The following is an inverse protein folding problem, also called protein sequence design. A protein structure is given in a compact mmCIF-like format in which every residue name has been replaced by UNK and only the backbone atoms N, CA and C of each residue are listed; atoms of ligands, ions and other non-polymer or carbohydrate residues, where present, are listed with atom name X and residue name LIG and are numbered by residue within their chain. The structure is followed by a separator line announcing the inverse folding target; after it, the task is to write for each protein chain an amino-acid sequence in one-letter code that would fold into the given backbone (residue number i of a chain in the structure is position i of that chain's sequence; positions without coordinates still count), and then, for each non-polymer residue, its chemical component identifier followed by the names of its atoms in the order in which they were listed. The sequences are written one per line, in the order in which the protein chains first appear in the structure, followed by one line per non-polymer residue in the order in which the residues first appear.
data_IF_411943623124
#
_entry.id   IF_411943623124
#
_cell.length_a   1.000
_cell.length_b   1.000
_cell.length_c   1.000
_cell.angle_alpha   90.00
_cell.angle_beta   90.00
_cell.angle_gamma   90.00
#
_symmetry.space_group_name_H-M   'P 1'
#
loop_
_entity.id
_entity.type
_entity.pdbx_description
1 polymer ?
#
# COMPACT_ATOMS: atom_id res chain seq x y z
N UNK A 1 -18.58 34.81 8.87
CA UNK A 1 -17.45 33.37 9.45
C UNK A 1 -17.96 32.00 9.97
N UNK A 2 -18.17 31.42 8.89
CA UNK A 2 -18.57 30.21 9.11
C UNK A 2 -18.01 29.52 10.44
N UNK A 3 -18.34 28.71 11.29
CA UNK A 3 -18.47 28.42 12.62
C UNK A 3 -16.43 27.39 12.44
N UNK A 4 -16.10 26.88 13.18
CA UNK A 4 -14.71 26.07 13.29
C UNK A 4 -15.55 24.39 13.03
N UNK A 5 -16.92 24.12 12.94
CA UNK A 5 -17.59 22.97 12.89
C UNK A 5 -17.85 22.81 11.32
N UNK A 6 -18.21 24.25 10.63
CA UNK A 6 -18.11 24.20 9.43
C UNK A 6 -16.71 24.00 8.22
N UNK A 7 -15.76 24.87 8.78
CA UNK A 7 -14.34 24.63 8.27
C UNK A 7 -14.01 23.25 8.57
N UNK A 8 -14.19 22.69 9.69
CA UNK A 8 -13.98 21.39 9.71
C UNK A 8 -14.58 20.24 8.79
N UNK A 9 -15.95 20.59 8.26
CA UNK A 9 -16.66 19.92 7.17
C UNK A 9 -15.88 20.28 6.31
N UNK A 10 -16.07 21.27 5.65
CA UNK A 10 -15.01 21.76 4.05
C UNK A 10 -13.81 20.71 4.20
N UNK A 11 -13.25 20.95 5.12
CA UNK A 11 -11.67 20.47 5.34
C UNK A 11 -11.96 18.69 5.10
N UNK A 12 -12.90 17.90 6.00
CA UNK A 12 -12.95 16.26 5.88
C UNK A 12 -13.89 16.11 4.24
N UNK A 13 -14.70 17.00 3.54
CA UNK A 13 -15.26 17.37 2.07
C UNK A 13 -14.15 16.72 1.40
N UNK A 14 -13.24 17.85 1.30
CA UNK A 14 -11.81 18.14 0.28
C UNK A 14 -11.02 16.86 0.60
N UNK A 15 -10.58 16.39 1.38
CA UNK A 15 -9.63 15.14 1.80
C UNK A 15 -10.76 13.99 1.25
N UNK A 16 -11.75 13.99 1.72
CA UNK A 16 -12.62 13.04 1.11
C UNK A 16 -12.51 12.56 -0.43
N UNK A 17 -13.24 13.99 -0.95
CA UNK A 17 -12.68 13.84 -2.80
C UNK A 17 -11.10 13.56 -3.26
N UNK A 18 -10.21 13.91 -2.66
CA UNK A 18 -9.19 13.40 -2.91
C UNK A 18 -8.95 11.62 -2.70
N UNK A 19 -8.85 11.71 -1.97
CA UNK A 19 -9.24 9.76 -1.38
C UNK A 19 -10.04 8.73 -2.37
N UNK A 20 -11.45 9.51 -2.97
CA UNK A 20 -12.20 9.04 -3.83
C UNK A 20 -11.27 9.25 -5.56
N UNK A 21 -10.64 9.85 -5.57
CA UNK A 21 -9.73 10.44 -6.90
C UNK A 21 -8.42 9.21 -6.72
N UNK A 22 -8.15 8.94 -5.78
CA UNK A 22 -7.03 7.77 -5.73
C UNK A 22 -7.47 6.33 -5.60
N UNK A 23 -8.76 6.08 -5.07
CA UNK A 23 -9.56 4.85 -5.52
C UNK A 23 -10.39 4.77 -6.31
N UNK A 24 -10.20 5.62 -7.29
CA UNK A 24 -10.53 5.34 -8.77
C UNK A 24 -9.33 4.69 -9.35
N UNK A 25 -8.14 5.36 -8.86
CA UNK A 25 -7.03 5.04 -9.53
C UNK A 25 -6.70 3.22 -9.18
N UNK A 26 -6.67 3.32 -7.90
CA UNK A 26 -6.31 1.75 -6.89
C UNK A 26 -7.48 0.85 -7.71
N UNK A 27 -8.84 0.95 -8.15
CA UNK A 27 -9.51 -0.27 -9.02
C UNK A 27 -8.96 -0.13 -10.33
N UNK A 28 -8.54 0.67 -10.82
CA UNK A 28 -7.43 0.75 -12.12
C UNK A 28 -6.43 -0.27 -11.94
N UNK A 29 -5.97 -0.22 -11.02
CA UNK A 29 -4.34 -0.58 -10.40
C UNK A 29 -4.94 -2.34 -10.16
N UNK A 30 -6.28 -2.77 -9.36
CA UNK A 30 -6.31 -3.63 -9.40
C UNK A 30 -6.70 -4.73 -10.79
N UNK A 31 -7.73 -3.89 -11.70
CA UNK A 31 -7.71 -4.29 -12.60
C UNK A 31 -6.66 -4.72 -13.53
N UNK A 32 -5.24 -3.70 -13.44
CA UNK A 32 -4.15 -4.06 -14.20
C UNK A 32 -3.53 -5.37 -13.87
N UNK A 33 -4.01 -6.35 -12.79
CA UNK A 33 -3.29 -6.87 -12.68
C UNK A 33 -4.14 -7.98 -12.14
N UNK A 34 -5.39 -7.92 -12.60
CA UNK A 34 -6.04 -8.96 -12.51
C UNK A 34 -6.59 -9.74 -14.13
N UNK A 35 -7.63 -8.68 -14.73
CA UNK A 35 -8.07 -8.53 -15.82
C UNK A 35 -7.85 -8.01 -17.11
N UNK A 36 -6.91 -7.11 -16.84
CA UNK A 36 -6.30 -6.17 -17.68
C UNK A 36 -5.76 -7.39 -19.07
N UNK A 37 -6.16 -6.96 -20.25
CA UNK A 37 -5.53 -7.56 -21.74
C UNK A 37 -4.10 -6.97 -21.89
N UNK A 38 -3.23 -7.99 -22.12
CA UNK A 38 -2.05 -7.46 -22.56
C UNK A 38 -1.26 -6.07 -23.32
N UNK A 39 -2.55 -5.79 -24.44
CA UNK A 39 -2.28 -4.45 -25.17
C UNK A 39 -2.82 -3.36 -24.58
N UNK A 40 -3.39 -3.55 -23.22
CA UNK A 40 -3.98 -2.36 -22.29
C UNK A 40 -2.86 -1.19 -21.75
N UNK A 41 -1.67 -2.11 -21.96
CA UNK A 41 -0.96 -1.12 -20.71
C UNK A 41 -0.75 0.17 -20.69
N UNK A 42 -0.68 0.50 -22.01
CA UNK A 42 -0.65 2.06 -22.33
C UNK A 42 -1.02 3.16 -22.17
N UNK A 43 -2.12 2.72 -22.03
CA UNK A 43 -3.64 2.94 -21.80
C UNK A 43 -4.01 3.25 -20.45
N UNK A 44 -4.04 2.15 -20.07
CA UNK A 44 -4.24 2.25 -18.20
C UNK A 44 -2.95 2.80 -17.66
N UNK A 45 -1.51 3.17 -18.29
CA UNK A 45 -0.62 4.38 -18.04
C UNK A 45 -1.05 5.75 -17.91
N UNK A 46 -1.56 5.72 -18.78
CA UNK A 46 -2.39 6.99 -19.50
C UNK A 46 -3.86 7.25 -18.13
N UNK A 47 -4.15 6.50 -18.20
CA UNK A 47 -5.47 6.61 -16.94
C UNK A 47 -4.74 7.18 -15.67
N UNK A 48 -3.89 6.08 -15.26
CA UNK A 48 -3.21 6.22 -13.73
C UNK A 48 -2.66 7.55 -14.04
N UNK A 49 -1.47 7.61 -14.87
CA UNK A 49 -1.15 9.42 -14.74
C UNK A 49 -2.08 10.63 -14.74
N UNK A 50 -2.82 10.27 -15.15
CA UNK A 50 -4.18 11.31 -15.45
C UNK A 50 -4.69 11.38 -14.10
N UNK A 51 -5.37 10.48 -13.41
CA UNK A 51 -5.50 10.09 -12.20
C UNK A 51 -5.00 10.58 -11.13
N UNK A 52 -2.93 10.45 -10.91
CA UNK A 52 -2.56 10.99 -10.32
C UNK A 52 -2.53 12.40 -10.02
N UNK A 53 -2.18 12.75 -11.41
CA UNK A 53 -2.21 14.47 -11.81
C UNK A 53 -3.28 14.98 -10.84
N UNK A 54 -4.88 14.92 -11.08
CA UNK A 54 -5.87 15.53 -10.75
C UNK A 54 -5.86 15.24 -9.54
N UNK A 55 -5.72 13.81 -8.50
CA UNK A 55 -5.88 13.93 -7.10
C UNK A 55 -4.53 14.71 -6.32
N UNK A 56 -3.24 14.67 -7.38
CA UNK A 56 -2.55 15.87 -6.14
C UNK A 56 -2.60 17.14 -6.68
N UNK A 57 -2.99 17.91 -7.59
CA UNK A 57 -3.85 19.19 -7.86
C UNK A 57 -4.65 19.58 -6.93
N UNK A 58 -5.56 17.93 -6.75
CA UNK A 58 -6.62 18.70 -5.32
C UNK A 58 -5.67 18.99 -3.69
N UNK A 59 -4.44 17.98 -3.79
CA UNK A 59 -4.17 17.87 -2.73
C UNK A 59 -3.14 18.89 -2.47
N UNK A 60 -2.86 19.58 -3.29
CA UNK A 60 -1.91 20.98 -3.09
C UNK A 60 -2.53 22.25 -3.46
N UNK A 61 -4.00 22.33 -3.51
CA UNK A 61 -4.56 23.27 -3.79
C UNK A 61 -4.67 24.62 -2.57
N UNK A 62 -4.49 25.60 -3.47
CA UNK A 62 -3.64 26.43 -1.85
C UNK A 62 -5.03 26.88 -0.85
N UNK A 63 -6.36 26.54 -1.36
CA UNK A 63 -7.48 26.50 -0.89
C UNK A 63 -6.95 25.63 0.82
N UNK A 64 -7.26 24.51 0.04
CA UNK A 64 -6.82 22.99 1.23
C UNK A 64 -5.84 24.08 2.62
N UNK A 65 -4.43 24.35 1.78
CA UNK A 65 -3.48 24.23 3.14
C UNK A 65 -3.95 25.32 3.32
N UNK A 66 -4.61 27.14 3.07
CA UNK A 66 -5.06 27.93 3.97
C UNK A 66 -5.89 27.28 4.99
N UNK A 67 -7.02 26.41 4.50
CA UNK A 67 -7.90 25.78 5.60
C UNK A 67 -7.60 24.98 6.39
N UNK A 68 -6.20 24.83 6.44
CA UNK A 68 -5.73 23.63 7.28
C UNK A 68 -4.99 24.86 8.08
N UNK A 69 -4.30 25.61 7.82
CA UNK A 69 -4.08 26.47 8.77
C UNK A 69 -4.81 27.61 9.42
N UNK A 70 -5.93 27.41 9.37
CA UNK A 70 -6.70 28.18 9.68
C UNK A 70 -7.89 27.08 10.88
N UNK A 71 -7.54 26.06 10.99
CA UNK A 71 -8.15 25.54 11.68
C UNK A 71 -7.21 24.96 12.98
N UNK A 72 -5.27 24.67 12.14
CA UNK A 72 -4.55 24.75 13.13
C UNK A 72 -4.50 25.53 14.64
N UNK A 73 -4.80 26.90 14.33
CA UNK A 73 -5.04 28.10 15.28
C UNK A 73 -6.13 27.98 15.95
N UNK A 74 -7.40 27.30 15.57
CA UNK A 74 -8.36 26.78 16.84
C UNK A 74 -8.34 25.82 17.94
N UNK A 75 -8.88 25.94 19.03
CA UNK A 75 -9.18 25.56 19.90
C UNK A 75 -10.02 23.96 19.47
N UNK A 76 -9.19 23.35 19.37
CA UNK A 76 -10.08 21.72 18.54
C UNK A 76 -10.49 20.67 19.74
N UNK A 77 -10.61 21.09 21.17
CA UNK A 77 -10.74 20.37 22.28
C UNK A 77 -8.98 19.37 22.51
N UNK A 78 -9.70 17.87 22.77
CA UNK A 78 -8.86 17.25 22.98
C UNK A 78 -7.47 17.03 21.77
N UNK A 79 -5.61 17.36 22.01
CA UNK A 79 -4.56 17.20 21.02
C UNK A 79 -4.60 16.10 20.59
N UNK A 80 -5.31 14.70 21.47
CA UNK A 80 -5.06 13.31 20.65
C UNK A 80 -6.36 12.97 20.33
N UNK A 81 -7.47 13.89 19.99
CA UNK A 81 -8.60 14.01 19.62
C UNK A 81 -8.64 13.27 17.67
N UNK A 82 -9.59 13.20 17.16
CA UNK A 82 -10.39 12.62 15.63
C UNK A 82 -10.04 14.59 15.22
N UNK A 83 -10.68 15.16 15.61
CA UNK A 83 -9.69 16.71 14.68
C UNK A 83 -8.77 16.68 14.61
N UNK A 84 -8.19 16.60 15.82
CA UNK A 84 -6.71 17.08 15.99
C UNK A 84 -5.74 16.17 15.23
N UNK A 85 -5.76 14.77 14.89
CA UNK A 85 -5.37 14.00 14.24
C UNK A 85 -5.64 14.11 12.64
N UNK A 86 -6.73 14.25 12.25
CA UNK A 86 -7.24 14.55 11.11
C UNK A 86 -6.36 15.85 10.21
N UNK A 87 -6.31 16.82 11.57
CA UNK A 87 -5.49 18.11 10.99
C UNK A 87 -4.18 17.97 11.02
N UNK A 88 -3.43 17.16 11.32
CA UNK A 88 -2.03 17.25 11.44
C UNK A 88 -2.02 16.03 10.49
N UNK A 89 -2.20 14.94 10.08
CA UNK A 89 -2.16 14.38 8.83
C UNK A 89 -2.35 14.84 7.56
N UNK A 90 -3.26 15.70 7.50
CA UNK A 90 -3.39 16.67 6.70
C UNK A 90 -2.62 17.59 6.42
N UNK A 91 -2.13 18.25 7.19
CA UNK A 91 -0.85 19.09 7.25
C UNK A 91 0.47 18.66 6.70
N UNK A 92 0.31 17.34 7.28
CA UNK A 92 1.78 16.18 6.51
C UNK A 92 1.85 16.11 5.81
N UNK A 93 0.37 15.61 5.00
CA UNK A 93 0.28 15.00 3.66
C UNK A 93 0.46 16.19 2.63
N UNK A 94 -0.26 17.42 2.58
CA UNK A 94 -0.05 18.72 2.06
C UNK A 94 1.28 19.45 2.02
N UNK A 95 2.06 19.36 3.02
CA UNK A 95 3.34 19.76 3.05
C UNK A 95 4.34 18.89 2.12
N UNK A 96 4.35 17.35 2.49
CA UNK A 96 4.87 16.55 1.50
C UNK A 96 4.85 16.45 -0.21
N UNK A 97 3.39 16.48 -0.58
CA UNK A 97 2.70 16.96 -1.55
C UNK A 97 3.07 18.17 -2.27
N UNK A 98 3.24 19.19 -1.82
CA UNK A 98 3.54 20.39 -2.31
C UNK A 98 4.75 20.31 -2.50
N UNK A 99 6.25 19.58 -1.81
CA UNK A 99 7.19 19.73 -2.55
C UNK A 99 7.07 18.79 -3.90
N UNK A 100 6.43 18.18 -4.03
CA UNK A 100 6.45 17.31 -5.48
C UNK A 100 5.85 18.31 -6.65
N UNK A 101 6.42 18.37 -8.10
CA UNK A 101 5.79 18.74 -8.99
C UNK A 101 5.16 17.90 -9.42
N UNK A 102 3.82 18.61 -10.39
CA UNK A 102 2.99 17.65 -10.82
C UNK A 102 3.34 16.18 -12.10
N UNK A 103 4.81 17.13 -12.41
CA UNK A 103 4.89 16.41 -13.84
C UNK A 103 5.95 14.84 -13.18
N UNK A 104 6.39 15.38 -11.90
CA UNK A 104 7.11 14.19 -11.07
C UNK A 104 6.05 12.82 -10.76
N UNK A 105 5.12 13.36 -10.00
CA UNK A 105 4.05 12.56 -9.71
C UNK A 105 3.41 12.16 -11.11
N UNK A 106 3.17 12.44 -12.06
CA UNK A 106 2.32 11.95 -13.25
C UNK A 106 3.39 10.91 -14.09
N UNK A 107 4.75 11.11 -14.26
CA UNK A 107 5.73 10.36 -14.43
C UNK A 107 6.07 9.28 -13.83
N UNK A 108 6.11 9.20 -12.46
CA UNK A 108 5.95 8.27 -11.68
C UNK A 108 4.88 7.06 -11.89
N UNK A 109 3.75 7.73 -11.76
CA UNK A 109 2.59 6.93 -11.99
C UNK A 109 2.46 6.04 -13.64
N UNK A 110 3.14 6.56 -14.86
CA UNK A 110 3.09 6.30 -15.89
C UNK A 110 4.08 5.06 -15.82
N UNK A 111 5.38 5.32 -15.52
CA UNK A 111 6.65 4.46 -15.42
C UNK A 111 6.71 3.24 -15.05
N UNK A 112 5.97 3.30 -13.35
CA UNK A 112 5.54 2.33 -12.60
C UNK A 112 4.47 1.28 -12.97
N UNK A 113 3.28 1.78 -13.85
CA UNK A 113 2.74 1.04 -14.56
C UNK A 113 3.11 0.48 -15.87
N UNK A 114 3.80 1.00 -16.62
CA UNK A 114 4.74 0.55 -17.79
C UNK A 114 5.64 -0.54 -17.04
N UNK A 115 5.90 -0.06 -16.18
CA UNK A 115 7.12 -1.02 -15.41
C UNK A 115 6.88 -2.80 -15.03
N UNK A 116 5.37 -2.64 -14.31
CA UNK A 116 5.04 -3.44 -13.96
C UNK A 116 4.25 -4.64 -14.93
N UNK A 117 4.16 -4.24 -16.09
CA UNK A 117 3.79 -4.93 -17.34
C UNK A 117 5.09 -5.66 -17.67
N UNK A 118 6.25 -4.55 -18.07
CA UNK A 118 7.70 -5.45 -18.50
C UNK A 118 8.16 -6.53 -17.68
N UNK A 119 7.57 -6.41 -15.87
CA UNK A 119 8.49 -6.93 -14.89
C UNK A 119 7.66 -8.09 -14.75
N UNK A 120 6.15 -8.67 -15.09
CA UNK A 120 5.44 -9.79 -14.68
C UNK A 120 6.35 -10.42 -16.42
N UNK A 121 6.02 -10.12 -17.41
CA UNK A 121 7.14 -10.71 -18.88
C UNK A 121 8.40 -11.44 -18.55
N UNK A 122 8.87 -10.23 -17.94
CA UNK A 122 10.63 -10.73 -17.35
C UNK A 122 11.06 -11.37 -16.61
N UNK A 123 10.33 -11.50 -15.07
CA UNK A 123 10.17 -12.66 -14.24
C UNK A 123 9.46 -13.71 -14.52
N UNK A 124 8.57 -13.88 -15.57
CA UNK A 124 8.42 -14.99 -16.04
C UNK A 124 9.61 -15.80 -17.21
N UNK A 125 9.85 -15.17 -17.79
CA UNK A 125 11.21 -15.30 -18.75
C UNK A 125 12.70 -15.50 -17.87
N UNK A 126 12.59 -15.19 -16.94
CA UNK A 126 13.85 -14.73 -15.89
C UNK A 126 14.71 -14.04 -16.60
N UNK A 127 14.38 -13.17 -17.52
CA UNK A 127 15.10 -12.25 -18.30
C UNK A 127 15.43 -10.51 -17.72
N UNK A 128 16.47 -10.51 -16.74
CA UNK A 128 16.63 -9.37 -15.75
C UNK A 128 17.30 -8.31 -16.92
N UNK A 129 17.85 -8.47 -18.22
CA UNK A 129 18.37 -7.18 -18.98
C UNK A 129 17.32 -6.85 -19.42
N UNK A 130 16.23 -7.46 -20.18
CA UNK A 130 14.85 -6.30 -20.51
C UNK A 130 13.74 -5.99 -19.46
N UNK A 131 14.02 -5.88 -18.00
CA UNK A 131 13.30 -5.57 -17.02
C UNK A 131 14.49 -4.11 -16.84
N UNK A 132 16.04 -4.21 -16.62
CA UNK A 132 16.88 -3.27 -16.25
C UNK A 132 16.62 -2.00 -16.74
N UNK A 133 16.25 -1.60 -17.91
CA UNK A 133 16.02 -0.20 -18.08
C UNK A 133 14.73 0.59 -17.60
N UNK A 134 13.72 -0.46 -17.22
CA UNK A 134 12.49 0.43 -17.07
C UNK A 134 13.27 0.29 -15.17
N UNK A 135 13.58 -0.42 -14.14
CA UNK A 135 14.17 -0.25 -13.03
C UNK A 135 14.99 0.93 -12.83
N UNK A 136 15.65 1.43 -13.96
CA UNK A 136 16.68 2.59 -14.26
C UNK A 136 16.02 3.73 -13.83
N UNK A 137 15.05 3.48 -14.74
CA UNK A 137 14.03 4.89 -14.68
C UNK A 137 13.86 5.13 -13.20
N UNK A 138 12.88 4.02 -13.11
CA UNK A 138 12.17 3.87 -11.26
C UNK A 138 12.38 4.66 -10.30
N UNK A 139 14.39 4.24 -10.42
CA UNK A 139 15.51 4.50 -9.61
C UNK A 139 15.98 5.81 -9.61
N UNK A 140 15.91 6.46 -10.99
CA UNK A 140 16.19 7.95 -11.08
C UNK A 140 14.54 8.63 -10.84
N UNK A 141 13.33 8.26 -11.08
CA UNK A 141 12.28 9.25 -10.58
C UNK A 141 12.01 9.06 -9.17
N UNK A 142 12.28 8.07 -8.43
CA UNK A 142 12.17 7.96 -6.81
C UNK A 142 13.64 8.42 -6.30
N UNK A 143 14.88 9.15 -6.82
CA UNK A 143 15.66 9.78 -6.15
C UNK A 143 15.44 11.37 -6.66
N UNK A 144 14.42 11.49 -7.78
CA UNK A 144 14.56 13.12 -8.19
C UNK A 144 12.59 13.26 -6.46
N UNK A 145 11.73 12.32 -6.29
CA UNK A 145 11.36 12.54 -5.34
C UNK A 145 11.86 12.99 -4.42
N UNK A 146 12.78 11.59 -3.88
CA UNK A 146 13.47 12.19 -2.54
C UNK A 146 14.18 13.15 -2.41
N UNK A 147 14.55 14.25 -3.32
CA UNK A 147 15.36 15.45 -3.45
C UNK A 147 14.18 16.31 -3.22
N UNK A 148 13.26 16.08 -4.01
CA UNK A 148 12.03 17.30 -4.17
C UNK A 148 11.74 17.43 -2.55
N UNK A 149 11.29 16.24 -1.88
CA UNK A 149 10.87 16.49 -0.40
C UNK A 149 11.77 16.87 0.56
N UNK A 150 13.32 16.19 0.67
CA UNK A 150 14.04 16.32 1.40
C UNK A 150 13.89 15.80 2.91
N UNK A 151 14.96 15.70 3.55
CA UNK A 151 15.12 14.84 4.67
C UNK A 151 15.73 15.76 6.10
N UNK A 152 15.55 15.60 6.85
CA UNK A 152 15.93 16.40 8.50
C UNK A 152 17.41 16.05 8.54
N UNK A 153 18.20 17.24 9.62
CA UNK A 153 19.84 17.33 9.43
C UNK A 153 19.69 15.94 10.49
N UNK A 154 20.90 15.29 9.66
CA UNK A 154 21.48 13.87 9.73
C UNK A 154 21.08 12.85 9.40
N UNK A 155 19.79 12.83 8.76
CA UNK A 155 19.14 12.18 7.98
C UNK A 155 19.95 11.70 6.29
N UNK A 156 19.21 10.73 5.64
CA UNK A 156 19.55 10.26 4.68
C UNK A 156 18.42 10.46 3.33
N UNK A 157 18.68 10.34 2.01
CA UNK A 157 17.55 10.86 1.20
C UNK A 157 16.21 9.23 1.23
N UNK A 158 17.22 8.48 1.72
CA UNK A 158 15.91 7.31 1.94
C UNK A 158 15.33 7.35 3.13
N UNK A 159 15.25 8.30 3.73
CA UNK A 159 14.61 8.55 5.04
C UNK A 159 13.10 9.57 4.28
N UNK A 160 13.46 10.20 3.08
CA UNK A 160 12.50 10.98 2.88
C UNK A 160 11.23 9.92 1.86
N UNK A 161 11.88 8.62 1.51
CA UNK A 161 10.85 7.58 0.69
C UNK A 161 10.17 6.73 1.69
N UNK A 162 10.75 6.38 3.17
CA UNK A 162 10.55 5.48 4.03
C UNK A 162 9.45 6.07 4.62
N UNK A 163 9.51 7.45 5.56
CA UNK A 163 8.61 8.29 5.94
C UNK A 163 6.91 8.55 5.37
N UNK A 164 6.77 8.03 3.65
CA UNK A 164 5.56 7.79 3.01
C UNK A 164 4.78 6.54 3.76
N UNK A 165 5.53 5.65 3.88
CA UNK A 165 5.21 3.79 4.37
C UNK A 165 5.29 3.67 6.27
N UNK A 166 6.00 4.64 6.76
CA UNK A 166 6.17 4.78 8.05
C UNK A 166 6.35 5.46 8.21
N UNK A 167 5.32 6.14 9.15
CA UNK A 167 5.36 7.79 9.55
C UNK A 167 6.45 7.93 10.40
N UNK A 168 7.64 8.35 11.02
CA UNK A 168 8.25 8.79 11.73
C UNK A 168 9.34 8.12 11.79
N UNK A 169 10.08 7.02 10.98
CA UNK A 169 10.88 6.02 10.60
C UNK A 169 11.96 6.90 10.19
N UNK A 170 13.37 6.06 10.41
CA UNK A 170 14.42 6.74 9.63
C UNK A 170 15.04 5.42 9.45
N UNK A 171 16.15 5.89 8.33
CA UNK A 171 16.99 4.72 8.46
C UNK A 171 18.64 3.97 9.27
N UNK A 172 18.38 5.09 10.13
CA UNK A 172 19.30 4.68 11.66
C UNK A 172 18.47 3.77 12.54
N UNK A 173 17.11 4.02 12.71
CA UNK A 173 16.52 3.66 13.96
C UNK A 173 15.78 1.99 13.11
N UNK A 174 15.59 1.97 11.64
CA UNK A 174 15.44 0.93 10.52
C UNK A 174 17.03 0.10 10.92
N UNK A 175 18.38 -0.02 10.80
CA UNK A 175 19.59 -0.31 11.49
C UNK A 175 19.23 -0.86 12.75
N UNK A 176 18.94 -0.53 14.21
CA UNK A 176 18.99 -0.14 15.39
C UNK A 176 18.02 -1.56 15.59
N UNK A 177 16.65 -1.74 14.41
CA UNK A 177 16.52 -3.04 14.70
C UNK A 177 16.35 -4.29 14.14
N UNK A 178 17.45 -3.61 12.61
CA UNK A 178 17.50 -4.89 11.75
C UNK A 178 18.74 -5.37 12.33
N UNK A 179 19.84 -4.95 13.27
CA UNK A 179 21.29 -5.55 13.56
C UNK A 179 21.08 -6.34 14.30
N UNK A 180 20.27 -6.43 15.80
CA UNK A 180 19.83 -7.79 16.67
C UNK A 180 19.28 -8.86 16.00
N UNK A 181 18.52 -7.96 14.86
CA UNK A 181 17.15 -9.21 14.43
C UNK A 181 18.03 -10.27 13.59
N UNK A 182 18.97 -9.59 12.82
CA UNK A 182 20.00 -10.41 11.81
C UNK A 182 21.08 -11.33 12.95
N UNK A 183 21.54 -10.94 13.75
CA UNK A 183 22.00 -11.65 15.03
C UNK A 183 21.85 -12.90 15.38
N UNK A 184 20.27 -12.82 15.94
CA UNK A 184 19.67 -13.78 16.35
C UNK A 184 18.82 -15.10 15.34
N UNK A 185 18.96 -14.12 14.31
CA UNK A 185 18.18 -14.68 13.19
C UNK A 185 19.01 -16.44 12.54
N UNK A 186 20.65 -15.64 12.28
CA UNK A 186 21.48 -16.58 11.87
C UNK A 186 21.89 -17.66 12.68
N UNK A 187 21.79 -17.25 14.22
CA UNK A 187 21.82 -18.34 15.33
C UNK A 187 20.84 -19.52 15.18
N UNK A 188 19.56 -18.75 15.07
CA UNK A 188 18.01 -20.00 15.07
C UNK A 188 18.60 -20.49 13.64
N UNK A 189 19.18 -20.12 12.69
CA UNK A 189 18.95 -20.88 11.11
C UNK A 189 20.27 -21.68 11.36
N UNK A 190 21.51 -21.58 12.24
CA UNK A 190 22.49 -22.46 12.51
C UNK A 190 22.21 -23.46 13.37
N UNK A 191 21.35 -23.30 14.06
CA UNK A 191 20.87 -24.33 15.27
C UNK A 191 19.90 -25.31 14.42
N UNK A 192 18.84 -25.01 13.68
CA UNK A 192 17.97 -25.25 12.61
C UNK A 192 19.28 -26.17 11.66
N UNK A 193 19.55 -25.69 10.89
CA UNK A 193 20.77 -26.34 10.37
C UNK A 193 21.80 -27.63 10.82
N UNK A 194 22.10 -27.30 11.64
CA UNK A 194 22.60 -28.16 12.68
C UNK A 194 21.73 -29.47 13.07
N UNK A 195 20.37 -29.13 13.29
CA UNK A 195 19.33 -29.90 14.02
C UNK A 195 19.04 -31.63 12.62
N UNK A 196 19.43 -32.81 13.67
CA UNK A 196 18.72 -33.86 13.02
C UNK A 196 17.70 -34.24 12.75
N UNK A 197 16.56 -33.10 13.03
CA UNK A 197 15.14 -33.39 12.58
C UNK A 197 14.63 -32.89 10.76
N UNK A 198 14.05 -33.73 10.36
CA UNK A 198 13.72 -33.11 9.09
C UNK A 198 12.22 -32.76 9.08
N UNK A 199 11.49 -32.43 9.14
CA UNK A 199 10.27 -32.71 8.71
C UNK A 199 9.88 -33.09 7.25
N UNK A 200 8.54 -34.00 7.15
CA UNK A 200 8.40 -34.57 5.94
C UNK A 200 7.91 -33.80 5.22
N UNK A 201 8.45 -33.02 4.18
CA UNK A 201 7.80 -31.85 3.65
C UNK A 201 7.32 -32.49 1.98
N UNK A 202 7.17 -33.35 1.68
CA UNK A 202 6.40 -34.70 0.71
C UNK A 202 4.76 -34.10 0.74
N UNK A 203 4.68 -34.08 1.99
CA UNK A 203 2.96 -33.17 1.75
C UNK A 203 2.57 -31.99 1.03
N UNK A 204 3.74 -31.19 1.68
CA UNK A 204 3.51 -29.58 0.74
C UNK A 204 3.56 -30.02 -0.58
N UNK A 205 3.97 -31.06 -1.09
CA UNK A 205 4.18 -30.84 -2.83
C UNK A 205 3.62 -32.11 -3.40
N UNK A 206 2.50 -32.65 -2.69
CA UNK A 206 1.38 -33.22 -3.37
C UNK A 206 0.67 -32.64 -4.41
N UNK A 207 -0.54 -33.61 -5.00
CA UNK A 207 -1.41 -33.34 -6.29
C UNK A 207 -2.54 -32.37 -5.17
N UNK A 208 -2.48 -30.74 -5.27
CA UNK A 208 -3.77 -30.47 -4.65
C UNK A 208 -4.66 -29.23 -5.47
N UNK A 209 -5.94 -30.36 -6.02
CA UNK A 209 -6.55 -29.59 -7.21
C UNK A 209 -6.95 -28.24 -7.24
N UNK A 210 -6.79 -27.00 -7.87
CA UNK A 210 -6.22 -25.24 -7.66
C UNK A 210 -8.01 -25.37 -7.15
N UNK A 211 -9.07 -25.62 -7.51
CA UNK A 211 -10.60 -25.66 -7.21
C UNK A 211 -10.74 -26.32 -6.05
N UNK A 212 -9.77 -27.03 -5.34
CA UNK A 212 -10.52 -27.61 -3.98
C UNK A 212 -9.36 -26.71 -3.27
N UNK A 213 -8.58 -26.15 -3.59
CA UNK A 213 -7.37 -25.09 -2.72
C UNK A 213 -8.29 -23.71 -2.61
N UNK A 214 -8.62 -23.21 -3.70
CA UNK A 214 -9.85 -22.28 -3.72
C UNK A 214 -10.85 -22.19 -2.57
N UNK A 215 -11.97 -23.40 -2.87
CA UNK A 215 -13.01 -23.70 -1.99
C UNK A 215 -12.39 -23.36 -0.81
N UNK A 216 -11.15 -24.04 -0.10
CA UNK A 216 -10.73 -24.42 0.99
C UNK A 216 -9.82 -22.95 1.64
N UNK A 217 -9.16 -22.05 0.84
CA UNK A 217 -8.80 -20.83 1.04
C UNK A 217 -9.93 -19.72 1.62
N UNK A 218 -10.95 -19.89 0.66
CA UNK A 218 -11.88 -18.87 0.45
C UNK A 218 -12.83 -19.32 2.41
N UNK A 219 -13.24 -20.33 2.39
CA UNK A 219 -13.54 -21.31 3.62
C UNK A 219 -12.75 -20.89 4.76
N UNK A 220 -11.37 -20.67 4.94
CA UNK A 220 -10.69 -19.97 5.93
C UNK A 220 -10.30 -18.99 6.34
N UNK A 221 -10.19 -17.90 5.05
CA UNK A 221 -10.43 -16.12 4.68
C UNK A 221 -12.02 -16.00 5.53
N UNK A 222 -13.14 -16.64 5.01
CA UNK A 222 -14.23 -16.38 5.91
C UNK A 222 -14.19 -16.58 7.13
N UNK A 223 -13.68 -17.89 7.73
CA UNK A 223 -13.83 -18.22 8.95
C UNK A 223 -13.22 -16.92 10.12
N UNK A 224 -12.35 -16.55 9.58
CA UNK A 224 -10.98 -15.43 10.26
C UNK A 224 -11.62 -13.99 10.54
N UNK A 225 -12.78 -14.34 9.92
CA UNK A 225 -13.50 -12.52 9.92
C UNK A 225 -13.37 -12.05 8.64
N UNK A 226 -12.98 -11.96 7.58
CA UNK A 226 -13.22 -11.53 6.38
C UNK A 226 -14.43 -11.20 5.36
N UNK A 227 -15.15 -10.81 5.11
CA UNK A 227 -16.68 -10.25 4.49
C UNK A 227 -16.18 -10.55 3.30
N UNK A 228 -16.46 -11.39 2.87
CA UNK A 228 -16.82 -11.49 1.12
C UNK A 228 -18.37 -10.90 0.42
N UNK A 229 -18.69 -10.30 1.40
CA UNK A 229 -20.12 -9.38 0.83
C UNK A 229 -19.29 -8.20 0.60
N UNK A 230 -18.45 -7.62 1.16
CA UNK A 230 -17.63 -6.24 1.09
C UNK A 230 -16.32 -6.56 0.38
N UNK A 231 -15.69 -7.97 -0.47
CA UNK A 231 -14.67 -8.02 -0.49
C UNK A 231 -14.34 -9.55 -1.97
N UNK A 232 -14.21 -9.68 -2.70
CA UNK A 232 -13.85 -11.20 -3.38
C UNK A 232 -12.38 -11.78 -3.56
N UNK A 233 -12.15 -12.52 -3.75
CA UNK A 233 -10.42 -13.20 -3.97
C UNK A 233 -10.58 -13.31 -5.27
N UNK A 234 -9.22 -13.06 -6.12
CA UNK A 234 -9.12 -13.41 -7.71
C UNK A 234 -7.33 -13.65 -7.80
N UNK A 235 -7.29 -14.25 -8.61
CA UNK A 235 -5.91 -14.50 -9.50
C UNK A 235 -5.04 -13.48 -9.84
N UNK A 236 -4.21 -12.81 -9.24
CA UNK A 236 -2.73 -12.28 -9.84
C UNK A 236 -1.82 -13.21 -9.85
N UNK A 237 -0.10 -12.52 -11.07
CA UNK A 237 1.19 -13.25 -10.73
C UNK A 237 1.32 -12.64 -9.42
N UNK A 238 1.16 -11.82 -8.87
CA UNK A 238 1.76 -11.63 -7.17
C UNK A 238 0.45 -11.61 -6.58
N UNK A 239 0.40 -12.04 -5.00
CA UNK A 239 -0.96 -11.91 -4.35
C UNK A 239 -0.49 -10.67 -3.70
N UNK A 240 -1.87 -9.62 -3.19
CA UNK A 240 -1.99 -8.41 -2.79
C UNK A 240 -3.44 -8.10 -2.72
N UNK A 241 -3.62 -7.07 -1.37
CA UNK A 241 -4.89 -6.82 -1.37
C UNK A 241 -4.71 -5.51 -1.46
N UNK A 242 -5.94 -4.91 -1.62
CA UNK A 242 -6.46 -3.61 -2.10
C UNK A 242 -7.92 -3.04 -1.83
N UNK A 243 -7.73 -2.22 -0.45
CA UNK A 243 -8.76 -1.24 0.16
C UNK A 243 -9.37 0.14 -1.13
N UNK A 244 -10.65 -0.86 -1.91
CA UNK A 244 -10.83 0.99 -2.43
C UNK A 244 -11.96 1.92 -1.79
N UNK A 245 -11.86 1.57 -0.58
CA UNK A 245 -13.28 2.30 0.09
C UNK A 245 -14.04 1.62 1.05
N UNK A 246 -14.85 2.19 1.61
CA UNK A 246 -15.46 1.49 2.75
C UNK A 246 -16.89 0.42 1.78
N UNK A 247 -16.39 -0.87 1.96
CA UNK A 247 -17.58 -2.34 1.73
C UNK A 247 -16.66 -2.79 0.16
N UNK A 248 -15.36 -2.08 -0.44
CA UNK A 248 -15.20 -3.32 -1.27
C UNK A 248 -13.53 -3.25 -1.01
N UNK A 249 -12.99 -4.24 -0.78
CA UNK A 249 -11.57 -4.42 -0.23
C UNK A 249 -11.38 -5.77 -0.89
N UNK A 250 -10.58 -5.74 -2.34
CA UNK A 250 -10.19 -7.22 -2.87
C UNK A 250 -8.86 -7.75 -2.48
N UNK A 251 -8.81 -9.16 -2.46
CA UNK A 251 -7.62 -9.96 -2.14
C UNK A 251 -7.38 -10.52 -3.35
N UNK A 252 -6.08 -10.92 -3.91
CA UNK A 252 -5.55 -11.98 -4.89
C UNK A 252 -4.77 -12.96 -4.35
N UNK A 253 -5.13 -13.80 -5.04
CA UNK A 253 -3.77 -15.33 -4.98
C UNK A 253 -3.14 -15.82 -5.81
N UNK A 254 -2.51 -16.74 -5.72
CA UNK A 254 -1.92 -17.45 -6.68
C UNK A 254 -1.91 -18.69 -6.89
N UNK A 255 -2.59 -19.84 -7.24
CA UNK A 255 -2.83 -21.39 -7.42
C UNK A 255 -0.90 -21.99 -8.08
N UNK A 256 -1.06 -22.97 -6.99
CA UNK A 256 0.20 -24.36 -7.58
C UNK A 256 -0.54 -25.46 -7.39
N UNK A 257 -0.83 -26.34 -8.24
CA UNK A 257 -0.92 -27.63 -7.58
C UNK A 257 -0.19 -28.26 -6.63
N UNK A 258 1.20 -28.40 -6.86
CA UNK A 258 1.98 -28.94 -6.25
C UNK A 258 2.73 -28.09 -5.30
N UNK A 259 2.28 -26.51 -4.69
CA UNK A 259 2.44 -26.02 -3.46
C UNK A 259 1.26 -25.36 -3.03
N UNK A 260 0.54 -26.34 -2.40
CA UNK A 260 -0.70 -26.31 -1.45
C UNK A 260 -0.63 -24.63 -0.45
N UNK A 261 1.16 -24.37 -0.10
CA UNK A 261 1.05 -23.83 1.18
C UNK A 261 1.04 -22.09 0.81
N UNK A 262 1.40 -22.29 -1.01
CA UNK A 262 1.71 -20.92 -1.33
C UNK A 262 0.09 -19.99 -1.32
N UNK A 263 -0.83 -20.63 -2.00
CA UNK A 263 -1.79 -20.31 -1.93
C UNK A 263 -2.68 -20.42 -0.87
N UNK A 264 -2.76 -21.02 -0.22
CA UNK A 264 -3.27 -20.94 1.36
C UNK A 264 -3.15 -19.86 2.12
N UNK A 265 -1.64 -19.77 2.84
CA UNK A 265 -0.74 -18.69 3.39
C UNK A 265 -0.84 -17.53 2.68
N UNK A 266 -0.81 -17.39 1.34
CA UNK A 266 -0.73 -16.38 0.86
C UNK A 266 -2.46 -15.57 0.77
N UNK A 267 -3.38 -16.46 0.88
CA UNK A 267 -4.68 -15.42 0.83
C UNK A 267 -5.45 -15.75 1.96
N UNK A 268 -4.38 -16.49 3.62
CA UNK A 268 -4.68 -15.99 4.93
C UNK A 268 -4.04 -14.52 4.92
N UNK A 269 -3.04 -14.24 4.28
CA UNK A 269 -2.01 -12.96 4.91
C UNK A 269 -2.50 -11.87 3.82
N UNK A 270 -3.39 -11.85 2.76
CA UNK A 270 -3.88 -10.73 1.97
C UNK A 270 -5.28 -10.88 3.09
N UNK A 271 -5.70 -11.78 3.44
CA UNK A 271 -7.16 -11.58 4.34
C UNK A 271 -6.85 -10.85 5.60
N UNK A 272 -6.37 -10.97 6.38
CA UNK A 272 -5.44 -10.63 7.29
C UNK A 272 -5.07 -8.85 7.10
N UNK A 273 -4.79 -8.15 6.53
CA UNK A 273 -4.64 -7.14 5.43
C UNK A 273 -6.22 -6.66 5.16
N UNK A 274 -7.07 -7.26 4.62
CA UNK A 274 -8.56 -6.67 4.51
C UNK A 274 -9.30 -6.80 5.47
N UNK A 275 -9.29 -7.70 6.67
CA UNK A 275 -9.81 -7.86 7.68
C UNK A 275 -9.63 -5.80 8.63
N UNK A 276 -8.23 -6.14 8.17
CA UNK A 276 -8.14 -4.47 8.91
C UNK A 276 -8.64 -3.28 8.23
N UNK A 277 -8.59 -3.23 6.85
CA UNK A 277 -8.94 -2.26 5.84
C UNK A 277 -10.90 -2.58 6.29
N UNK A 278 -11.45 -3.64 6.26
CA UNK A 278 -12.68 -3.85 6.54
C UNK A 278 -13.26 -3.37 7.84
N UNK A 279 -12.28 -3.41 8.98
CA UNK A 279 -12.26 -2.85 10.44
C UNK A 279 -12.23 -0.81 10.37
N UNK A 280 -11.50 -0.55 9.39
CA UNK A 280 -11.63 0.37 9.77
C UNK A 280 -12.98 1.68 9.72
N UNK A 281 -12.94 2.76 10.30
CA UNK A 281 -14.20 3.29 10.41
C UNK A 281 -14.65 4.16 9.18
N UNK A 282 -15.60 3.78 8.66
CA UNK A 282 -16.44 4.37 7.50
C UNK A 282 -16.95 5.58 7.54
N UNK A 283 -17.07 6.37 8.34
CA UNK A 283 -18.03 7.18 8.53
C UNK A 283 -16.60 8.46 8.64
N UNK A 284 -15.30 8.04 8.52
CA UNK A 284 -14.51 8.69 8.73
C UNK A 284 -13.52 7.95 7.19
N UNK A 285 -13.74 7.75 6.36
CA UNK A 285 -13.44 7.59 5.09
C UNK A 285 -12.53 8.89 4.62
N UNK A 286 -11.05 8.97 4.14
CA UNK A 286 -10.90 9.88 3.21
C UNK A 286 -9.94 10.81 4.10
N UNK A 287 -10.15 10.38 5.70
CA UNK A 287 -9.67 11.11 7.11
C UNK A 287 -8.35 10.31 7.31
N UNK A 288 -7.80 10.85 8.30
CA UNK A 288 -6.85 10.06 8.98
C UNK A 288 -7.01 8.84 9.91
N UNK A 289 -8.32 9.43 10.19
CA UNK A 289 -9.16 8.20 11.11
C UNK A 289 -9.87 6.83 9.98
N UNK A 290 -9.53 7.34 9.27
CA UNK A 290 -10.48 6.58 8.24
C UNK A 290 -9.48 5.21 7.40
N UNK A 291 -8.22 5.61 7.99
CA UNK A 291 -7.43 4.99 6.81
C UNK A 291 -6.38 3.93 7.78
N UNK A 292 -5.66 3.28 7.27
CA UNK A 292 -4.44 2.28 7.83
C UNK A 292 -3.35 3.20 7.87
N UNK A 293 -3.10 2.97 9.53
CA UNK A 293 -2.05 4.09 9.77
C UNK A 293 -0.71 4.39 9.26
N UNK A 294 0.14 3.01 9.31
CA UNK A 294 1.16 2.29 8.10
C UNK A 294 1.10 1.40 7.31
N UNK A 295 2.31 1.21 7.01
CA UNK A 295 2.71 -0.51 6.60
C UNK A 295 3.03 -1.47 7.78
N UNK A 296 3.90 -0.72 8.35
CA UNK A 296 4.25 -1.68 9.61
C UNK A 296 3.06 -2.54 10.40
N UNK A 297 2.37 -1.48 10.34
CA UNK A 297 0.72 -2.10 11.20
C UNK A 297 -0.10 -2.81 10.86
N UNK A 298 0.17 -2.23 9.21
CA UNK A 298 -0.92 -2.59 7.96
C UNK A 298 -0.28 -4.36 7.74
N UNK A 299 1.02 -4.72 8.26
CA UNK A 299 2.20 -5.71 7.30
C UNK A 299 1.77 -6.46 9.01
N UNK A 300 1.33 -6.12 10.27
CA UNK A 300 1.60 -6.84 11.39
C UNK A 300 0.08 -7.80 11.42
N UNK A 301 -0.73 -6.84 10.85
CA UNK A 301 -2.06 -7.89 10.55
C UNK A 301 -1.64 -8.78 9.52
N UNK A 302 -1.70 -8.82 8.65
CA UNK A 302 -0.93 -9.58 7.14
C UNK A 302 -0.53 -11.35 8.17
N UNK A 303 0.60 -10.88 9.15
CA UNK A 303 1.50 -11.81 9.73
C UNK A 303 1.00 -12.45 10.94
N UNK A 304 -0.33 -11.54 11.45
CA UNK A 304 -1.21 -12.13 12.73
C UNK A 304 -1.99 -13.47 12.18
N UNK A 305 -2.50 -13.49 10.85
CA UNK A 305 -3.31 -14.35 10.57
C UNK A 305 -2.24 -15.55 9.38
#
# INVERSE_FOLDING_TARGET
MSGIDDRYTVLTERLRKVAVLESCGSVLGWDEQTYMPSGGAAHRAEQLALLAGMAHHEATDKQLGDLIGELEGEDLGDPGGPRAANIREARRAFDRATCLPRRLVEEISRVTTMSQQAWVTARREKDFPSFLPFLQQVVALKREEAAAIGFGEGGEPYDALLAHYEPGATSSWVDGVFSPLRAATVELLDAIRGSRVQPPVDILTRSYPVDAQRKFGMAASKRIGFSFEEGRLDVAAHPFCSGFGPGDCRLTTRYDEHHFPGAFFGTMHESGHGIYEQGLDREAYGTAMGVSCSLGIHESQSRMW
#
